data_IF_924812337921
#
_entry.id   IF_924812337921
#
_cell.length_a   1.000
_cell.length_b   1.000
_cell.length_c   1.000
_cell.angle_alpha   90.00
_cell.angle_beta   90.00
_cell.angle_gamma   90.00
#
_symmetry.space_group_name_H-M   'P 1'
#
loop_
_entity.id
_entity.type
_entity.pdbx_description
1 polymer ?
#
# COMPACT_ATOMS: atom_id res chain seq x y z
N UNK A 1 -27.51 2.94 -14.93
CA UNK A 1 -26.42 3.47 -16.02
C UNK A 1 -24.75 2.72 -15.26
N UNK A 2 -23.86 2.34 -16.10
CA UNK A 2 -22.86 2.11 -15.37
C UNK A 2 -21.99 3.32 -15.05
N UNK A 3 -21.14 3.59 -14.36
CA UNK A 3 -20.67 4.94 -13.81
C UNK A 3 -19.07 4.60 -14.38
N UNK A 4 -18.97 6.02 -15.23
CA UNK A 4 -18.03 5.79 -16.41
C UNK A 4 -16.83 6.47 -15.20
N UNK A 5 -15.20 6.03 -14.91
CA UNK A 5 -14.63 6.70 -14.73
C UNK A 5 -13.27 7.18 -14.96
N UNK A 6 -13.87 7.46 -16.46
CA UNK A 6 -12.58 8.28 -17.38
C UNK A 6 -12.07 9.64 -16.94
N UNK A 7 -12.55 10.55 -16.16
CA UNK A 7 -12.24 11.73 -15.80
C UNK A 7 -11.41 11.41 -14.64
N UNK A 8 -11.73 10.30 -13.37
CA UNK A 8 -10.90 10.51 -12.28
C UNK A 8 -10.20 9.50 -12.37
N UNK A 9 -9.81 8.61 -13.57
CA UNK A 9 -8.66 7.99 -13.95
C UNK A 9 -7.79 9.21 -14.22
N UNK A 10 -7.86 9.79 -15.38
CA UNK A 10 -7.29 10.82 -16.01
C UNK A 10 -6.35 11.66 -14.84
N UNK A 11 -7.36 12.35 -13.80
CA UNK A 11 -6.86 13.08 -12.81
C UNK A 11 -6.03 12.35 -11.44
N UNK A 12 -5.89 10.81 -11.58
CA UNK A 12 -4.98 10.77 -11.15
C UNK A 12 -3.06 11.18 -11.26
N UNK A 13 -3.08 10.92 -13.08
CA UNK A 13 -1.88 11.89 -13.49
C UNK A 13 -1.38 13.28 -12.73
N UNK A 14 -2.28 13.68 -11.81
CA UNK A 14 -2.05 14.69 -11.05
C UNK A 14 -1.04 14.50 -9.84
N UNK A 15 -1.14 12.81 -9.72
CA UNK A 15 -0.19 12.78 -8.34
C UNK A 15 1.39 12.46 -9.32
N UNK A 16 1.56 12.26 -10.44
CA UNK A 16 2.48 12.18 -10.82
C UNK A 16 3.77 13.35 -10.25
N UNK A 17 3.11 14.98 -10.95
CA UNK A 17 4.02 16.12 -10.65
C UNK A 17 4.22 15.79 -9.09
N UNK A 18 2.58 15.52 -8.12
CA UNK A 18 3.76 15.75 -6.64
C UNK A 18 4.79 14.51 -6.08
N UNK A 19 4.38 13.29 -6.84
CA UNK A 19 5.89 12.46 -6.13
C UNK A 19 6.68 12.65 -7.28
N UNK A 20 6.93 13.42 -8.54
CA UNK A 20 8.25 13.87 -8.67
C UNK A 20 8.96 15.13 -7.96
N UNK A 21 8.05 15.34 -7.43
CA UNK A 21 8.12 16.75 -6.41
C UNK A 21 9.12 16.38 -5.26
N UNK A 22 7.84 15.22 -4.32
CA UNK A 22 8.24 14.69 -3.18
C UNK A 22 9.35 13.85 -3.56
N UNK A 23 10.10 12.95 -4.77
CA UNK A 23 11.23 12.29 -4.94
C UNK A 23 12.46 13.25 -5.11
N UNK A 24 11.93 13.96 -5.58
CA UNK A 24 13.45 15.08 -5.50
C UNK A 24 13.51 15.97 -4.53
N UNK A 25 12.85 16.42 -3.50
CA UNK A 25 12.99 16.53 -2.60
C UNK A 25 13.59 15.99 -1.51
N UNK A 26 13.45 14.62 -1.57
CA UNK A 26 13.92 13.44 -0.54
C UNK A 26 15.12 13.31 -1.36
N UNK A 27 15.29 13.05 -2.53
CA UNK A 27 16.89 12.87 -3.25
C UNK A 27 17.70 14.07 -2.89
N UNK A 28 17.39 15.35 -2.58
CA UNK A 28 17.74 16.49 -2.51
C UNK A 28 18.50 16.06 -0.76
N UNK A 29 17.02 15.89 0.28
CA UNK A 29 17.96 15.85 1.49
C UNK A 29 18.61 14.36 1.72
N UNK A 30 18.84 13.23 1.00
CA UNK A 30 19.84 12.09 1.04
C UNK A 30 21.46 12.98 0.15
N UNK A 31 21.13 13.31 -0.47
CA UNK A 31 22.74 14.24 -0.74
C UNK A 31 22.98 15.11 0.38
N UNK A 32 22.61 15.49 1.29
CA UNK A 32 22.85 17.01 1.98
C UNK A 32 23.02 15.91 3.43
N UNK A 33 22.77 14.86 3.48
CA UNK A 33 23.46 13.42 4.73
C UNK A 33 22.43 13.09 5.41
N UNK A 34 21.25 13.21 4.80
CA UNK A 34 19.88 12.61 5.79
C UNK A 34 19.51 11.47 6.10
N UNK A 35 19.36 10.62 7.00
CA UNK A 35 18.92 9.22 7.27
C UNK A 35 18.50 8.53 5.84
N UNK A 36 19.30 7.74 5.57
CA UNK A 36 19.13 7.02 4.90
C UNK A 36 17.90 5.30 4.92
N UNK A 37 18.15 5.73 6.04
CA UNK A 37 16.65 4.54 6.58
C UNK A 37 15.20 4.77 6.50
N UNK A 38 15.23 6.27 6.40
CA UNK A 38 13.91 7.15 6.40
C UNK A 38 13.69 7.35 4.65
N UNK A 39 14.68 8.02 4.39
CA UNK A 39 14.99 8.70 2.88
C UNK A 39 14.83 7.66 1.71
N UNK A 40 15.44 6.28 2.07
CA UNK A 40 15.44 5.36 0.86
C UNK A 40 13.84 4.79 0.84
N UNK A 41 13.78 4.56 1.38
CA UNK A 41 12.28 4.19 1.37
C UNK A 41 11.09 4.76 1.12
N UNK A 42 11.41 6.38 1.21
CA UNK A 42 10.73 7.41 1.10
C UNK A 42 10.69 7.72 -0.53
N UNK A 43 11.99 7.21 -1.01
CA UNK A 43 11.92 7.53 -2.43
C UNK A 43 11.97 6.28 -2.98
N UNK A 44 11.46 5.14 -3.13
CA UNK A 44 11.11 3.96 -3.41
C UNK A 44 9.62 4.02 -3.72
N UNK A 45 9.16 4.41 -2.51
CA UNK A 45 7.15 5.21 -2.60
C UNK A 45 7.00 5.62 -3.60
N UNK A 46 8.21 6.83 -3.99
CA UNK A 46 7.33 7.90 -4.67
C UNK A 46 8.09 7.92 -6.34
N UNK A 47 8.74 6.91 -6.01
CA UNK A 47 8.97 6.83 -8.05
C UNK A 47 7.78 5.67 -8.05
N UNK A 48 7.36 4.47 -7.15
CA UNK A 48 6.44 3.40 -7.36
C UNK A 48 5.18 3.94 -7.50
N UNK A 49 4.64 5.49 -6.55
CA UNK A 49 3.50 5.75 -6.70
C UNK A 49 2.98 6.98 -7.91
N UNK A 50 4.49 7.56 -8.81
CA UNK A 50 4.16 8.40 -9.36
C UNK A 50 3.66 7.27 -11.03
N UNK A 51 4.78 6.40 -10.73
CA UNK A 51 4.68 4.34 -11.79
C UNK A 51 2.71 4.21 -11.83
N UNK A 52 2.63 4.46 -10.83
CA UNK A 52 0.94 4.08 -10.04
C UNK A 52 0.01 4.45 -10.73
N UNK A 53 0.68 6.51 -10.69
CA UNK A 53 -0.67 7.34 -11.16
C UNK A 53 -0.21 7.09 -12.63
N UNK A 54 0.80 7.39 -13.37
CA UNK A 54 1.20 7.21 -14.75
C UNK A 54 0.38 5.73 -15.49
N UNK A 55 0.62 4.68 -14.70
CA UNK A 55 0.28 3.57 -15.23
C UNK A 55 -1.33 2.34 -14.19
N UNK A 56 -2.27 3.23 -14.08
CA UNK A 56 -2.90 2.55 -13.12
C UNK A 56 -3.77 1.37 -13.51
N UNK A 57 -3.73 0.58 -12.65
CA UNK A 57 -4.06 -1.12 -13.23
C UNK A 57 -4.60 -1.35 -11.98
N UNK A 58 -5.50 -2.42 -11.85
CA UNK A 58 -6.11 -3.22 -11.03
C UNK A 58 -5.75 -4.59 -11.30
N UNK A 59 -5.28 -5.95 -9.95
CA UNK A 59 -4.70 -6.73 -10.47
C UNK A 59 -5.91 -7.86 -10.86
N UNK A 60 -6.65 -7.24 -10.19
CA UNK A 60 -8.01 -8.33 -10.85
C UNK A 60 -8.13 -8.27 -12.03
N UNK A 61 -8.65 -9.36 -13.05
CA UNK A 61 -9.28 -9.00 -13.80
C UNK A 61 -8.58 -8.41 -14.98
N UNK A 62 -7.36 -8.15 -14.76
CA UNK A 62 -5.89 -7.89 -15.50
C UNK A 62 -6.26 -6.22 -16.15
N UNK A 63 -7.10 -5.29 -15.22
CA UNK A 63 -8.35 -3.95 -15.57
C UNK A 63 -6.89 -3.29 -15.63
N UNK A 64 -6.78 -2.29 -16.97
CA UNK A 64 -6.00 -1.19 -17.05
C UNK A 64 -6.59 -0.01 -17.76
N UNK A 65 -6.13 1.27 -17.27
CA UNK A 65 -6.51 2.74 -17.79
C UNK A 65 -6.08 2.86 -19.51
N UNK A 66 -4.48 2.51 -19.88
CA UNK A 66 -4.12 2.19 -20.82
C UNK A 66 -3.18 1.43 -21.22
N UNK A 67 -3.43 0.67 -22.38
CA UNK A 67 -3.03 -0.55 -23.24
C UNK A 67 -1.82 -0.51 -23.70
N UNK A 68 -0.80 -0.05 -22.25
CA UNK A 68 0.90 -0.36 -22.62
C UNK A 68 1.73 -1.78 -21.86
N UNK A 69 2.57 -2.10 -22.09
CA UNK A 69 2.93 -3.36 -21.69
C UNK A 69 3.43 -2.55 -20.30
N UNK A 70 3.17 -1.60 -19.89
CA UNK A 70 4.04 -1.00 -18.52
C UNK A 70 2.50 -1.12 -17.63
N UNK A 71 1.51 -1.25 -18.31
CA UNK A 71 0.05 -1.52 -17.60
C UNK A 71 -0.05 -2.42 -16.99
N UNK A 72 0.83 -3.50 -17.47
CA UNK A 72 0.60 -5.08 -16.94
C UNK A 72 0.68 -5.32 -15.49
N UNK A 73 -0.33 -6.25 -14.85
CA UNK A 73 -0.20 -6.51 -13.62
C UNK A 73 1.02 -6.88 -12.70
N UNK A 74 1.88 -7.93 -13.71
CA UNK A 74 2.90 -8.37 -12.91
C UNK A 74 4.19 -7.59 -12.53
N UNK A 75 4.65 -6.47 -13.44
CA UNK A 75 5.64 -5.56 -13.50
C UNK A 75 5.32 -4.31 -12.13
N UNK A 76 3.71 -4.08 -12.34
CA UNK A 76 3.55 -3.19 -11.59
C UNK A 76 3.25 -4.20 -10.22
N UNK A 77 3.01 -4.95 -9.75
CA UNK A 77 2.52 -5.96 -8.32
C UNK A 77 3.98 -6.00 -7.79
N UNK A 78 5.35 -6.18 -8.84
CA UNK A 78 6.42 -6.51 -8.16
C UNK A 78 6.90 -4.77 -7.95
N UNK A 79 6.78 -3.90 -8.58
CA UNK A 79 6.65 -2.36 -7.55
C UNK A 79 6.07 -1.96 -6.65
N UNK A 80 4.82 -2.79 -6.70
CA UNK A 80 4.33 -2.25 -5.54
C UNK A 80 4.60 -3.02 -4.48
N UNK A 81 4.83 -4.32 -4.44
CA UNK A 81 5.69 -5.24 -3.48
C UNK A 81 6.63 -4.04 -2.52
N UNK A 82 7.50 -3.85 -3.32
CA UNK A 82 9.05 -3.29 -2.99
C UNK A 82 8.58 -1.60 -2.92
N UNK A 83 7.64 -1.07 -2.88
CA UNK A 83 7.38 -0.37 -2.36
C UNK A 83 6.42 0.09 -0.78
N UNK A 84 5.45 -1.37 -1.05
CA UNK A 84 4.34 -1.70 -0.03
C UNK A 84 5.74 -2.11 1.51
N UNK A 85 7.00 -2.76 1.10
CA UNK A 85 7.79 -3.58 2.49
C UNK A 85 8.27 -1.96 3.08
N UNK A 86 8.69 -1.12 1.80
CA UNK A 86 9.83 0.08 1.62
C UNK A 86 8.73 0.84 3.09
N UNK A 87 7.98 1.54 2.74
CA UNK A 87 7.32 2.29 3.28
C UNK A 87 6.77 1.94 5.01
N UNK A 88 6.29 0.56 5.13
CA UNK A 88 6.03 0.06 6.12
C UNK A 88 7.56 -0.22 7.07
N UNK A 89 8.57 -0.54 6.19
CA UNK A 89 10.31 -0.35 6.91
C UNK A 89 10.13 1.10 7.34
N UNK A 90 9.69 2.01 6.42
CA UNK A 90 10.16 3.46 7.57
C UNK A 90 8.97 3.64 8.44
N UNK A 91 7.61 3.25 8.44
CA UNK A 91 6.90 3.36 9.63
C UNK A 91 7.23 2.57 10.98
N UNK A 92 8.03 1.63 10.80
CA UNK A 92 8.28 0.86 11.74
C UNK A 92 9.67 1.53 11.96
N UNK A 93 10.31 1.95 11.20
CA UNK A 93 11.56 2.83 11.26
C UNK A 93 11.43 4.47 12.28
N UNK A 94 10.25 4.92 12.05
CA UNK A 94 9.72 6.22 13.05
C UNK A 94 9.48 5.75 14.02
N UNK A 95 8.62 4.73 14.59
CA UNK A 95 8.20 4.07 15.76
C UNK A 95 9.56 4.25 16.94
N UNK A 96 10.59 3.35 16.28
CA UNK A 96 12.06 3.33 17.00
C UNK A 96 12.54 4.34 17.21
N UNK A 97 12.63 5.14 16.18
CA UNK A 97 13.25 6.45 16.15
C UNK A 97 12.32 7.55 17.57
N UNK A 98 11.37 7.14 17.36
CA UNK A 98 10.05 8.34 18.25
C UNK A 98 10.14 7.58 19.89
N UNK A 99 10.64 6.45 19.88
CA UNK A 99 11.01 5.02 21.44
C UNK A 99 12.02 5.59 22.19
N UNK A 100 12.11 6.95 22.47
CA UNK A 100 13.03 7.90 23.46
C UNK A 100 13.34 7.16 24.50
N UNK A 101 12.78 6.31 25.56
CA UNK A 101 12.35 5.45 26.46
C UNK A 101 12.91 4.41 26.36
N UNK A 102 13.52 3.80 25.55
CA UNK A 102 13.76 2.20 25.03
C UNK A 102 12.66 1.23 24.96
N UNK A 103 11.63 1.12 25.14
CA UNK A 103 10.75 0.46 25.81
C UNK A 103 10.06 -0.70 25.07
N UNK A 104 10.65 -1.46 25.09
CA UNK A 104 11.08 -3.01 24.33
C UNK A 104 9.68 -3.36 23.85
N UNK A 105 8.82 -3.29 24.35
CA UNK A 105 7.68 -4.19 23.44
C UNK A 105 7.04 -3.37 22.06
N UNK A 106 7.46 -1.62 22.17
CA UNK A 106 7.14 -1.01 21.09
C UNK A 106 8.06 -1.26 20.09
N UNK A 107 9.21 -1.79 20.32
CA UNK A 107 9.86 -2.42 19.53
C UNK A 107 9.88 -3.79 18.45
N UNK A 108 9.15 -4.22 19.72
CA UNK A 108 8.21 -5.63 19.02
C UNK A 108 7.78 -5.37 18.04
N UNK A 109 6.75 -4.69 18.45
CA UNK A 109 5.58 -4.33 17.70
C UNK A 109 6.03 -3.70 16.21
N UNK A 110 6.94 -2.65 16.25
CA UNK A 110 7.54 -2.23 15.22
C UNK A 110 8.28 -3.02 13.69
N UNK A 111 8.62 -4.11 14.81
CA UNK A 111 9.34 -5.54 14.02
C UNK A 111 8.32 -6.43 13.60
N UNK A 112 7.48 -6.31 14.51
CA UNK A 112 6.24 -7.24 14.02
C UNK A 112 5.38 -6.84 12.64
N UNK A 113 5.58 -5.20 12.66
CA UNK A 113 5.07 -4.61 11.19
C UNK A 113 5.52 -5.04 10.00
N UNK A 114 6.92 -5.28 9.84
CA UNK A 114 7.68 -5.80 8.71
C UNK A 114 8.00 -7.00 8.86
N UNK A 115 7.34 -7.65 9.37
CA UNK A 115 7.57 -9.35 9.17
C UNK A 115 5.74 -9.45 8.65
N UNK A 116 4.65 -8.84 9.09
CA UNK A 116 3.44 -8.53 8.81
C UNK A 116 3.24 -8.47 7.33
N UNK A 117 3.83 -7.13 7.12
CA UNK A 117 3.93 -7.17 5.45
C UNK A 117 4.62 -8.15 4.58
N UNK A 118 5.16 -8.80 5.20
CA UNK A 118 5.96 -9.77 4.07
C UNK A 118 4.94 -10.93 3.97
N UNK A 119 4.12 -10.87 4.98
CA UNK A 119 3.35 -12.38 4.77
C UNK A 119 1.97 -11.82 4.46
N UNK A 120 1.81 -10.43 3.78
CA UNK A 120 0.27 -9.99 3.35
C UNK A 120 1.18 -10.32 1.23
N UNK A 121 2.80 -9.77 1.40
CA UNK A 121 2.98 -10.19 0.14
C UNK A 121 2.55 -10.99 -0.33
N UNK A 122 3.15 -12.90 0.51
CA UNK A 122 2.65 -13.99 0.19
C UNK A 122 1.51 -13.96 -0.10
N UNK A 123 0.26 -13.45 0.87
CA UNK A 123 -1.13 -13.45 0.40
C UNK A 123 -1.26 -12.71 -1.14
N UNK A 124 -1.32 -12.00 -1.84
CA UNK A 124 -1.07 -11.45 -2.99
C UNK A 124 -0.56 -11.80 -3.31
N UNK A 125 0.71 -12.23 -3.92
CA UNK A 125 1.02 -13.29 -5.13
C UNK A 125 0.83 -14.32 -4.89
N UNK A 126 0.14 -15.23 -3.87
CA UNK A 126 -0.20 -16.02 -4.19
C UNK A 126 -2.19 -16.13 -4.49
N UNK A 127 -2.87 -14.90 -4.24
CA UNK A 127 -4.24 -14.26 -5.00
C UNK A 127 -3.57 -14.33 -6.50
N UNK A 128 -2.47 -14.04 -7.45
CA UNK A 128 -2.41 -13.63 -8.20
C UNK A 128 -1.78 -14.96 -8.96
N UNK A 129 -0.94 -15.56 -8.46
CA UNK A 129 -0.24 -17.05 -9.23
C UNK A 129 -1.03 -17.86 -9.12
N UNK A 130 -2.40 -18.23 -8.18
CA UNK A 130 -3.43 -19.28 -8.00
C UNK A 130 -5.13 -18.79 -8.45
N UNK A 131 -4.98 -17.74 -8.87
CA UNK A 131 -6.53 -16.79 -8.72
C UNK A 131 -7.18 -17.19 -8.03
N UNK A 132 -6.89 -17.14 -6.39
CA UNK A 132 -7.47 -17.19 -5.01
C UNK A 132 -7.95 -16.24 -5.10
N UNK A 133 -9.13 -15.36 -5.16
CA UNK A 133 -9.50 -14.24 -4.47
C UNK A 133 -9.78 -14.08 -2.95
N UNK A 134 -9.80 -15.23 -2.36
CA UNK A 134 -9.93 -15.85 -0.63
C UNK A 134 -8.59 -15.10 -0.30
N UNK A 135 -7.63 -15.06 -0.63
CA UNK A 135 -6.30 -14.79 -0.43
C UNK A 135 -5.76 -12.95 -0.23
N UNK A 136 -6.71 -12.10 -0.73
CA UNK A 136 -6.71 -11.24 -0.51
C UNK A 136 -7.71 -10.75 0.65
N UNK A 137 -8.67 -11.51 1.34
CA UNK A 137 -9.08 -11.34 2.67
C UNK A 137 -8.02 -11.18 3.80
N UNK A 138 -7.10 -12.11 3.51
CA UNK A 138 -5.88 -12.17 4.29
C UNK A 138 -4.95 -10.97 4.30
N UNK A 139 -4.74 -10.89 2.59
CA UNK A 139 -3.50 -9.93 2.75
C UNK A 139 -4.04 -8.51 3.39
N UNK A 140 -5.53 -8.09 3.46
CA UNK A 140 -6.35 -7.02 3.99
C UNK A 140 -6.55 -7.07 5.26
N UNK A 141 -5.97 -8.12 6.12
CA UNK A 141 -6.21 -8.53 7.87
C UNK A 141 -4.96 -8.31 7.84
N UNK A 142 -3.85 -8.72 7.11
CA UNK A 142 -2.35 -8.18 7.58
C UNK A 142 -2.01 -6.75 7.67
N UNK A 143 -2.82 -6.28 6.34
CA UNK A 143 -2.89 -4.51 6.71
C UNK A 143 -3.40 -3.59 7.38
N UNK A 144 -4.47 -4.86 8.38
CA UNK A 144 -5.67 -4.21 9.55
C UNK A 144 -4.74 -4.36 10.30
N UNK A 145 -3.85 -5.58 11.05
CA UNK A 145 -3.02 -5.72 12.03
C UNK A 145 -2.11 -5.08 12.25
N UNK A 146 -0.95 -4.55 10.91
CA UNK A 146 0.12 -3.64 10.91
C UNK A 146 -0.70 -2.00 11.56
N UNK A 147 -1.66 -1.45 10.53
CA UNK A 147 -1.96 0.17 11.44
C UNK A 147 -2.82 -0.72 12.57
N UNK A 148 -3.22 -1.36 12.84
CA UNK A 148 -3.62 -1.38 14.85
C UNK A 148 -2.30 -1.63 14.83
N UNK A 149 -1.33 -1.71 15.00
CA UNK A 149 -0.09 -2.09 15.78
C UNK A 149 0.91 -0.65 15.53
N UNK A 150 0.41 0.19 14.33
CA UNK A 150 1.04 1.15 14.54
C UNK A 150 0.28 2.40 15.14
N UNK A 151 -0.90 2.85 15.28
CA UNK A 151 -2.24 2.92 16.01
C UNK A 151 -1.86 2.95 17.67
N UNK A 152 -1.49 1.88 18.22
CA UNK A 152 -1.05 1.30 19.53
C UNK A 152 0.10 1.68 19.44
N UNK A 153 1.04 1.87 19.00
CA UNK A 153 2.55 2.07 19.10
C UNK A 153 2.57 3.89 19.38
N UNK A 154 1.85 4.51 18.58
CA UNK A 154 1.73 6.23 18.60
C UNK A 154 0.94 6.78 19.75
N UNK A 155 -0.13 5.85 19.95
CA UNK A 155 -0.89 5.94 21.22
C UNK A 155 -0.23 6.21 22.83
N UNK A 156 0.49 5.01 22.40
CA UNK A 156 1.05 4.83 23.72
C UNK A 156 2.20 5.97 24.04
N UNK A 157 2.98 5.80 22.73
CA UNK A 157 4.11 6.65 22.52
C UNK A 157 3.88 8.33 22.76
N UNK A 158 2.84 8.69 22.04
CA UNK A 158 2.27 9.96 22.21
C UNK A 158 1.48 10.64 23.94
N UNK A 159 0.99 9.20 24.76
CA UNK A 159 0.76 9.59 25.96
C UNK A 159 1.85 9.68 27.08
N UNK A 160 3.00 8.75 26.73
CA UNK A 160 4.27 8.65 27.85
C UNK A 160 5.17 9.60 27.49
N UNK A 161 5.53 9.66 26.26
CA UNK A 161 6.85 10.42 25.76
C UNK A 161 6.83 12.33 25.36
N UNK A 162 7.53 13.30 26.41
CA UNK A 162 7.53 14.33 26.04
C UNK A 162 8.43 14.62 24.34
N UNK A 163 7.90 14.67 23.53
CA UNK A 163 8.65 15.42 21.68
C UNK A 163 8.31 16.44 21.88
N UNK A 164 9.09 17.08 20.90
CA UNK A 164 9.17 17.91 19.80
C UNK A 164 7.62 18.18 19.60
N UNK A 165 7.23 19.49 18.78
CA UNK A 165 5.56 19.53 18.17
C UNK A 165 5.67 18.77 17.21
N UNK A 166 6.87 18.94 16.17
CA UNK A 166 6.89 18.11 14.64
C UNK A 166 7.13 17.16 15.10
N UNK A 167 7.68 16.08 16.12
CA UNK A 167 7.82 14.46 16.09
C UNK A 167 6.55 13.73 16.81
N UNK A 168 5.83 14.71 17.62
CA UNK A 168 4.71 14.28 18.15
C UNK A 168 3.38 15.09 17.06
N UNK A 169 3.63 15.15 16.11
CA UNK A 169 2.70 15.69 14.73
C UNK A 169 2.66 14.30 13.84
N UNK A 170 4.14 13.77 13.79
CA UNK A 170 3.81 12.36 13.60
C UNK A 170 3.30 11.20 14.02
N UNK A 171 3.21 11.21 15.41
CA UNK A 171 2.25 10.45 16.44
C UNK A 171 0.32 10.45 15.93
N UNK A 172 0.37 12.03 16.19
CA UNK A 172 -1.00 12.84 15.79
C UNK A 172 -1.33 12.08 14.65
N UNK A 173 -0.82 11.84 13.47
CA UNK A 173 -1.00 11.98 12.10
C UNK A 173 -1.42 10.16 12.02
N UNK A 174 -0.64 9.32 12.76
CA UNK A 174 -0.73 8.12 12.75
C UNK A 174 -2.01 7.74 13.51
N UNK A 175 -2.22 8.05 14.70
CA UNK A 175 -3.58 8.35 15.31
C UNK A 175 -4.77 8.41 14.40
N UNK A 176 -4.51 9.84 13.79
CA UNK A 176 -6.09 9.89 12.99
C UNK A 176 -6.10 9.37 11.57
N UNK A 177 -4.88 8.73 11.44
CA UNK A 177 -5.39 7.91 10.24
C UNK A 177 -5.41 6.73 10.63
N UNK A 178 -5.41 5.69 11.36
CA UNK A 178 -5.81 4.77 12.44
C UNK A 178 -7.23 4.93 12.72
N UNK A 179 -7.45 5.83 13.13
CA UNK A 179 -9.11 6.27 13.33
C UNK A 179 -9.93 6.34 12.13
N UNK A 180 -9.27 6.76 11.15
CA UNK A 180 -10.09 6.90 10.22
C UNK A 180 -10.60 5.30 9.52
N UNK A 181 -8.92 5.02 9.35
CA UNK A 181 -8.84 4.05 8.25
C UNK A 181 -9.35 2.39 9.09
N UNK A 182 -8.67 2.19 10.13
CA UNK A 182 -9.05 0.86 10.64
C UNK A 182 -11.37 0.57 11.14
N UNK A 183 -12.08 1.79 11.23
CA UNK A 183 -13.48 1.04 10.91
C UNK A 183 -14.08 1.11 9.44
N UNK A 184 -12.86 1.74 8.37
CA UNK A 184 -12.95 1.38 6.84
C UNK A 184 -12.53 0.11 6.48
N UNK A 185 -11.18 -0.06 6.71
CA UNK A 185 -10.85 -1.38 6.94
C UNK A 185 -11.56 -2.56 7.39
N UNK A 186 -12.47 -2.66 8.43
CA UNK A 186 -13.69 -3.68 8.77
C UNK A 186 -14.57 -3.74 8.03
N UNK A 187 -14.85 -2.82 7.07
CA UNK A 187 -16.14 -2.14 5.98
C UNK A 187 -15.46 -3.31 4.74
N UNK A 188 -14.31 -2.95 4.65
CA UNK A 188 -13.41 -3.44 2.86
C UNK A 188 -13.09 -5.07 3.58
N UNK A 189 -13.18 -5.49 4.46
CA UNK A 189 -12.94 -7.13 4.74
C UNK A 189 -13.64 -7.44 4.56
N UNK A 190 -14.93 -7.06 5.50
CA UNK A 190 -16.43 -7.86 5.38
C UNK A 190 -16.77 -7.97 3.80
N UNK A 191 -16.71 -6.51 3.01
CA UNK A 191 -17.13 -6.51 1.68
C UNK A 191 -16.50 -7.88 1.00
N UNK A 192 -14.99 -7.89 1.16
CA UNK A 192 -14.30 -8.76 0.63
C UNK A 192 -14.64 -10.66 1.05
N UNK A 193 -14.89 -10.60 2.57
CA UNK A 193 -15.34 -11.83 2.94
C UNK A 193 -16.59 -12.35 2.22
N UNK A 194 -17.47 -11.65 2.33
CA UNK A 194 -18.97 -11.80 1.48
C UNK A 194 -18.63 -12.01 0.00
N UNK A 195 -17.93 -11.66 -0.92
CA UNK A 195 -17.80 -11.60 -2.44
C UNK A 195 -16.82 -13.06 -2.61
N UNK A 196 -15.98 -13.17 -1.56
CA UNK A 196 -14.81 -14.39 -1.75
C UNK A 196 -15.96 -15.60 -1.40
N UNK A 197 -16.67 -16.28 -0.55
CA UNK A 197 -17.81 -16.99 -0.93
C UNK A 197 -18.77 -17.10 -1.43
N UNK A 198 -19.27 -15.96 -2.05
CA UNK A 198 -20.16 -16.16 -3.36
C UNK A 198 -19.89 -16.66 -4.44
N UNK A 199 -18.20 -16.57 -4.70
CA UNK A 199 -17.13 -16.87 -5.90
C UNK A 199 -16.75 -18.52 -5.62
N UNK A 200 -16.14 -18.58 -4.55
CA UNK A 200 -16.42 -20.18 -4.23
C UNK A 200 -16.93 -21.14 -3.91
N UNK A 201 -18.46 -20.63 -3.46
CA UNK A 201 -19.83 -21.49 -4.01
C UNK A 201 -19.90 -21.69 -5.38
N UNK A 202 -19.37 -21.76 -6.20
CA UNK A 202 -19.34 -22.18 -7.90
C UNK A 202 -19.57 -23.69 -7.82
N UNK A 203 -19.04 -24.23 -6.65
CA UNK A 203 -18.72 -25.73 -6.72
C UNK A 203 -17.42 -26.47 -7.78
N UNK A 204 -16.67 -25.27 -8.14
CA UNK A 204 -15.19 -25.82 -8.63
C UNK A 204 -14.03 -26.17 -8.04
N UNK A 205 -13.91 -27.28 -8.23
CA UNK A 205 -12.69 -27.69 -6.90
C UNK A 205 -11.60 -27.27 -7.64
N UNK A 206 -10.87 -26.22 -6.29
CA UNK A 206 -9.76 -25.64 -6.79
C UNK A 206 -8.46 -26.75 -7.07
N UNK A 207 -8.06 -25.34 -8.33
CA UNK A 207 -7.12 -26.31 -9.32
C UNK A 207 -5.81 -26.58 -8.09
N UNK A 208 -5.44 -27.88 -8.34
CA UNK A 208 -4.16 -27.77 -7.68
C UNK A 208 -2.87 -27.05 -8.04
N UNK A 209 -2.31 -26.99 -6.62
CA UNK A 209 -1.25 -25.68 -7.19
C UNK A 209 -0.02 -26.71 -7.59
N UNK A 210 -0.18 -26.22 -8.79
CA UNK A 210 1.06 -26.83 -9.50
C UNK A 210 1.90 -25.57 -10.29
N UNK A 211 3.21 -25.67 -10.56
CA UNK A 211 4.13 -25.20 -10.87
C UNK A 211 3.40 -24.29 -12.62
N UNK A 212 2.86 -25.27 -13.37
CA UNK A 212 2.44 -25.01 -14.24
C UNK A 212 1.07 -24.09 -14.86
N UNK A 213 0.05 -24.31 -13.21
CA UNK A 213 -0.86 -23.16 -12.93
C UNK A 213 -0.28 -22.22 -12.91
N UNK A 214 1.07 -21.82 -11.74
CA UNK A 214 1.61 -20.63 -11.52
C UNK A 214 2.65 -19.78 -12.68
N UNK A 215 2.97 -20.57 -13.37
CA UNK A 215 3.61 -19.95 -15.02
C UNK A 215 2.39 -19.53 -15.54
N UNK A 216 1.41 -20.11 -15.87
CA UNK A 216 0.07 -19.81 -16.86
C UNK A 216 -0.17 -18.61 -16.24
N UNK A 217 -0.56 -18.25 -15.23
CA UNK A 217 -1.06 -17.25 -14.29
C UNK A 217 -0.49 -16.24 -13.99
N UNK A 218 1.39 -16.34 -13.84
CA UNK A 218 2.39 -14.91 -14.61
C UNK A 218 2.15 -14.42 -15.53
N UNK A 219 2.35 -15.82 -16.73
CA UNK A 219 2.49 -15.18 -17.89
C UNK A 219 1.10 -14.52 -18.50
N UNK A 220 -0.41 -14.85 -17.50
CA UNK A 220 -1.34 -14.31 -17.83
C UNK A 220 -1.69 -12.74 -17.74
N UNK A 221 -1.23 -12.37 -15.98
CA UNK A 221 -0.39 -11.03 -15.38
C UNK A 221 0.36 -10.30 -15.86
N UNK A 222 1.09 -11.19 -17.08
CA UNK A 222 2.47 -10.46 -17.79
C UNK A 222 1.88 -9.55 -18.81
N UNK A 223 1.18 -10.77 -19.30
CA UNK A 223 0.68 -10.22 -21.29
C UNK A 223 -1.02 -9.67 -20.92
N UNK A 224 -2.09 -10.26 -20.62
CA UNK A 224 -2.88 -10.01 -20.47
C UNK A 224 -3.59 -8.59 -20.28
N UNK A 225 -3.86 -7.79 -20.47
CA UNK A 225 -4.23 -6.66 -19.87
C UNK A 225 -6.03 -6.30 -20.81
N UNK A 226 -7.02 -5.62 -20.04
CA UNK A 226 -8.25 -5.42 -20.36
C UNK A 226 -8.27 -3.79 -20.32
N UNK A 227 -8.40 -3.44 -21.13
CA UNK A 227 -8.82 -1.38 -20.97
C UNK A 227 -9.80 -1.46 -20.58
N UNK A 228 -10.24 -0.63 -19.80
CA UNK A 228 -11.60 0.12 -19.11
C UNK A 228 -11.42 1.26 -18.07
N UNK A 229 -12.85 1.45 -18.63
CA UNK A 229 -13.22 2.92 -17.42
C UNK A 229 -14.77 2.80 -16.44
N UNK A 230 -15.02 1.39 -16.74
CA UNK A 230 -16.36 1.20 -15.90
C UNK A 230 -16.00 1.09 -14.41
N UNK A 231 -16.71 1.72 -13.76
CA UNK A 231 -16.34 1.59 -11.78
C UNK A 231 -16.76 0.05 -11.19
N UNK A 232 -17.44 -0.96 -12.20
CA UNK A 232 -16.74 -2.20 -11.58
C UNK A 232 -15.87 -2.89 -11.93
N UNK A 233 -15.33 -2.52 -12.81
CA UNK A 233 -13.87 -3.30 -13.04
C UNK A 233 -12.74 -2.18 -12.64
N UNK A 234 -13.02 -1.45 -11.62
CA UNK A 234 -12.16 -0.58 -10.47
C UNK A 234 -12.66 -1.30 -9.04
N UNK A 235 -13.39 -1.61 -8.90
CA UNK A 235 -13.61 -2.28 -7.19
C UNK A 235 -14.35 -0.69 -7.25
N UNK A 236 -15.39 -0.17 -7.26
CA UNK A 236 -16.31 0.97 -7.40
C UNK A 236 -15.24 2.15 -6.40
N UNK A 237 -16.26 2.19 -5.42
CA UNK A 237 -15.55 3.33 -4.41
C UNK A 237 -14.22 3.07 -4.02
N UNK A 238 -14.07 1.76 -3.65
CA UNK A 238 -13.41 1.10 -2.81
C UNK A 238 -11.76 1.62 -3.57
N UNK A 239 -11.75 0.96 -4.86
CA UNK A 239 -10.74 0.94 -5.06
C UNK A 239 -10.52 2.02 -5.90
N UNK A 240 -11.12 3.05 -6.22
CA UNK A 240 -10.83 4.83 -6.12
C UNK A 240 -10.19 5.08 -5.03
N UNK A 241 -10.80 5.05 -4.28
CA UNK A 241 -9.81 5.45 -2.37
C UNK A 241 -8.78 5.02 -2.72
N UNK A 242 -8.29 3.67 -2.92
CA UNK A 242 -7.07 2.92 -2.58
C UNK A 242 -6.13 3.93 -3.86
N UNK A 243 -6.26 4.10 -5.08
CA UNK A 243 -6.16 4.60 -5.94
C UNK A 243 -5.74 6.03 -5.80
N UNK A 244 -6.46 6.89 -5.06
CA UNK A 244 -6.19 8.18 -4.50
C UNK A 244 -5.61 8.26 -3.68
N UNK A 245 -5.78 7.61 -2.83
CA UNK A 245 -5.45 7.89 -0.85
C UNK A 245 -4.13 7.00 -1.22
N UNK A 246 -3.77 6.08 -1.89
CA UNK A 246 -2.79 5.06 -1.67
C UNK A 246 -1.74 5.51 -2.69
N UNK A 247 -1.91 6.40 -3.42
CA UNK A 247 -0.67 6.35 -4.49
C UNK A 247 -0.65 7.88 -5.12
N UNK A 248 -2.07 8.41 -5.31
CA UNK A 248 -2.00 9.68 -5.54
C UNK A 248 -1.64 10.75 -4.40
N UNK A 249 -2.26 10.83 -3.68
CA UNK A 249 -2.07 11.92 -2.12
C UNK A 249 -1.38 11.45 -0.97
N UNK A 250 -2.94 10.95 -0.18
CA UNK A 250 -2.47 10.72 1.43
C UNK A 250 -0.91 10.08 1.64
N UNK A 251 -1.37 9.01 1.68
CA UNK A 251 0.47 8.16 1.82
C UNK A 251 1.46 8.99 1.61
N UNK A 252 2.09 9.60 0.16
CA UNK A 252 2.97 10.50 -0.44
C UNK A 252 2.97 11.42 0.54
N UNK A 253 1.91 12.22 1.08
CA UNK A 253 2.07 13.16 1.49
C UNK A 253 2.40 12.62 3.14
N UNK A 254 1.96 11.51 3.53
CA UNK A 254 2.46 11.53 4.70
C UNK A 254 4.05 10.96 5.10
N UNK A 255 4.30 9.90 3.80
CA UNK A 255 5.77 9.60 3.88
C UNK A 255 6.70 10.87 3.85
N UNK A 256 6.08 11.98 2.82
CA UNK A 256 6.90 12.96 2.74
C UNK A 256 7.16 13.91 3.89
N UNK A 257 6.07 13.98 4.88
CA UNK A 257 5.95 14.65 6.36
C UNK A 257 6.98 14.00 7.60
N UNK A 258 7.03 12.70 6.81
CA UNK A 258 8.16 12.12 7.28
C UNK A 258 9.48 12.44 7.36
N UNK A 259 9.79 12.31 6.10
CA UNK A 259 11.22 12.55 5.30
C UNK A 259 11.69 13.83 5.79
N UNK A 260 10.45 15.17 6.03
CA UNK A 260 10.75 16.50 6.29
C UNK A 260 10.98 16.74 7.94
N UNK A 261 10.37 15.72 8.68
CA UNK A 261 10.96 16.19 9.89
C UNK A 261 11.58 15.14 10.50
N UNK A 262 11.93 13.70 10.65
CA UNK A 262 13.37 13.09 10.47
C UNK A 262 14.35 12.77 9.24
N UNK A 263 14.13 13.09 8.32
CA UNK A 263 14.84 12.66 7.47
C UNK A 263 16.15 14.33 7.37
N UNK A 264 16.13 15.06 7.78
CA UNK A 264 16.70 16.12 7.88
C UNK A 264 17.80 15.82 8.83
N UNK A 265 18.68 16.23 8.84
CA UNK A 265 20.13 16.20 10.03
C UNK A 265 19.44 17.75 10.69
#
# INVERSE_FOLDING_TARGET
MPTDLRPFLWLLLLGVPLNVYFFANGAGSYAEGGDPKIILPALIFFGVSGYRCLFPNRYEGNVVFHDTKLSASLPTRILATFSEVAYIYQFSHVIRVLNVNDVGWIDALSWLMVFEVGVSQFFVWGAILTNRLRLYVYEELGWAILFAANTIASGYLYATTTLSPDRAGLLVLSLGFGFVYLPWQFLHLRSLWLNAGTNENKGEVPEAMTLTLIKRNAAHALHSRRPSTLSADWGGAIGLTWMTAYWASLIPLWIYHVVRVLGTT
#
